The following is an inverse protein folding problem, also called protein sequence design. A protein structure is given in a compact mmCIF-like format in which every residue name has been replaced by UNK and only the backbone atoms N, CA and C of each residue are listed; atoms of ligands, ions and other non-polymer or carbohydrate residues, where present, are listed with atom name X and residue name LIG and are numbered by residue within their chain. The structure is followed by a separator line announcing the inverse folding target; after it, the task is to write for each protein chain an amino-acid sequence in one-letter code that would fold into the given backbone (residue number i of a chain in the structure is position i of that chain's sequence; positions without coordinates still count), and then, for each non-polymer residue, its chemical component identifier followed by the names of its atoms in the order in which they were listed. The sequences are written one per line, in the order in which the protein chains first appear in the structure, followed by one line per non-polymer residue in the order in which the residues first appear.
data_IF_692878822982
#
_entry.id   IF_692878822982
#
_cell.length_a   1.000
_cell.length_b   1.000
_cell.length_c   1.000
_cell.angle_alpha   90.00
_cell.angle_beta   90.00
_cell.angle_gamma   90.00
#
_symmetry.space_group_name_H-M   'P 1'
#
loop_
_entity.id
_entity.type
_entity.pdbx_description
1 polymer ?
#
# COMPACT_ATOMS: atom_id res chain seq x y z
N UNK A 1 -5.24 5.09 50.86
CA UNK A 1 -4.47 4.56 51.92
C UNK A 1 -3.92 3.34 51.69
N UNK A 2 -2.26 3.19 51.94
CA UNK A 2 -1.41 2.80 52.05
C UNK A 2 -2.09 0.59 51.65
N UNK A 3 -0.95 0.25 50.56
CA UNK A 3 0.80 -0.10 50.86
C UNK A 3 0.61 -1.95 51.89
N UNK A 4 0.81 -2.73 51.11
CA UNK A 4 2.85 -3.38 51.06
C UNK A 4 2.11 -5.12 50.90
N UNK A 5 2.91 -5.75 50.31
CA UNK A 5 3.79 -6.73 49.86
C UNK A 5 3.23 -7.84 50.61
N UNK A 6 3.25 -9.39 50.05
CA UNK A 6 3.90 -10.26 50.46
C UNK A 6 4.24 -11.34 49.41
N UNK A 7 5.42 -11.81 49.58
CA UNK A 7 6.11 -12.69 48.18
C UNK A 7 5.71 -14.05 48.32
N UNK A 8 6.11 -15.48 47.83
CA UNK A 8 6.13 -16.69 47.65
C UNK A 8 5.31 -17.59 47.62
N UNK A 9 4.84 -18.25 46.78
CA UNK A 9 5.33 -19.73 46.92
C UNK A 9 4.73 -20.01 45.56
N UNK A 10 5.87 -20.86 44.55
CA UNK A 10 5.46 -22.01 43.50
C UNK A 10 6.56 -23.28 43.44
N UNK A 11 5.95 -24.06 43.75
CA UNK A 11 7.22 -25.30 44.29
C UNK A 11 7.17 -25.97 42.45
N UNK A 12 8.33 -26.68 42.75
CA UNK A 12 8.96 -27.83 41.33
C UNK A 12 8.49 -28.79 41.57
N UNK A 13 8.22 -29.34 40.83
CA UNK A 13 8.59 -31.05 39.84
C UNK A 13 8.00 -32.49 40.04
N UNK A 14 8.21 -32.93 39.40
CA UNK A 14 8.11 -34.24 38.64
C UNK A 14 6.49 -34.66 38.66
N UNK A 15 6.40 -35.77 37.85
CA UNK A 15 7.36 -36.94 36.83
C UNK A 15 6.42 -37.29 35.60
N UNK A 16 7.22 -37.94 34.43
CA UNK A 16 8.26 -38.59 33.80
C UNK A 16 7.44 -39.54 33.06
N UNK A 17 8.53 -40.13 31.77
CA UNK A 17 8.33 -40.62 30.48
C UNK A 17 10.22 -41.35 30.60
N UNK A 18 9.42 -42.98 30.78
CA UNK A 18 11.35 -43.17 30.52
C UNK A 18 11.35 -43.80 29.00
N UNK A 19 12.05 -43.80 28.53
CA UNK A 19 12.24 -44.78 27.39
C UNK A 19 13.54 -45.19 27.51
N UNK A 20 13.85 -46.63 28.10
CA UNK A 20 14.50 -47.98 27.56
C UNK A 20 15.44 -47.94 26.42
N UNK A 21 16.75 -47.53 26.24
CA UNK A 21 17.69 -48.14 25.41
C UNK A 21 18.41 -49.45 25.96
N UNK A 22 17.82 -50.60 24.79
CA UNK A 22 18.37 -51.76 24.95
C UNK A 22 19.60 -51.80 23.55
N UNK A 23 20.54 -51.72 23.98
CA UNK A 23 21.74 -52.44 23.07
C UNK A 23 21.70 -53.83 22.25
N UNK A 24 21.71 -53.65 21.17
CA UNK A 24 21.83 -54.76 20.58
C UNK A 24 22.55 -54.76 19.18
N UNK A 25 24.34 -55.05 19.22
CA UNK A 25 25.08 -55.53 18.29
C UNK A 25 24.61 -56.71 17.18
N UNK A 26 25.48 -56.94 16.16
CA UNK A 26 25.95 -58.07 15.66
C UNK A 26 25.65 -57.41 14.32
N UNK A 27 27.18 -57.48 13.16
CA UNK A 27 27.06 -57.28 11.70
C UNK A 27 27.18 -58.49 10.74
N UNK A 28 27.41 -58.65 9.64
CA UNK A 28 27.41 -59.63 8.82
C UNK A 28 27.84 -58.89 7.27
N UNK A 29 29.35 -58.83 6.79
CA UNK A 29 29.49 -58.71 5.84
C UNK A 29 29.40 -59.14 4.61
N UNK A 30 28.93 -57.98 3.28
CA UNK A 30 29.24 -58.74 1.83
C UNK A 30 29.99 -57.59 0.76
N UNK A 31 30.58 -58.23 -0.40
CA UNK A 31 31.70 -56.85 -1.36
C UNK A 31 31.23 -57.17 -2.96
N UNK A 32 30.90 -55.54 -3.08
CA UNK A 32 31.26 -55.70 -4.51
C UNK A 32 31.45 -54.46 -5.12
N UNK A 33 32.98 -54.42 -5.53
CA UNK A 33 33.77 -53.39 -6.17
C UNK A 33 33.16 -52.48 -7.05
N UNK A 34 33.84 -51.51 -6.73
CA UNK A 34 33.77 -50.17 -7.98
C UNK A 34 34.24 -48.73 -7.91
N UNK A 35 35.60 -48.16 -8.01
CA UNK A 35 36.44 -47.05 -7.68
C UNK A 35 36.73 -46.62 -9.26
N UNK A 36 36.82 -45.07 -9.41
CA UNK A 36 37.23 -44.39 -8.84
C UNK A 36 36.87 -42.80 -9.10
N UNK A 37 37.07 -41.50 -8.45
CA UNK A 37 36.81 -40.38 -8.56
C UNK A 37 37.90 -39.26 -9.55
N UNK A 38 38.19 -38.29 -9.66
CA UNK A 38 38.03 -36.91 -9.29
C UNK A 38 37.76 -35.59 -9.94
N UNK A 39 38.45 -34.49 -9.89
CA UNK A 39 37.71 -33.56 -8.60
C UNK A 39 36.51 -32.59 -9.07
N UNK A 40 36.49 -31.57 -8.06
CA UNK A 40 35.75 -30.56 -8.02
C UNK A 40 35.05 -29.62 -6.85
N UNK A 41 35.85 -29.30 -6.73
CA UNK A 41 35.27 -28.43 -4.74
C UNK A 41 34.77 -27.56 -4.77
N UNK A 42 34.32 -26.88 -3.66
CA UNK A 42 34.76 -27.08 -2.32
C UNK A 42 32.81 -26.34 -2.01
N UNK A 43 32.92 -27.33 -0.57
CA UNK A 43 31.34 -27.21 0.47
C UNK A 43 32.16 -25.94 1.20
N UNK A 44 31.24 -24.96 1.28
CA UNK A 44 31.47 -23.69 2.53
C UNK A 44 30.77 -24.45 3.98
N UNK A 45 31.80 -24.42 4.98
CA UNK A 45 31.81 -24.91 6.10
C UNK A 45 30.84 -23.59 7.25
N UNK A 46 30.08 -24.28 8.00
CA UNK A 46 29.93 -23.60 9.27
C UNK A 46 30.55 -22.20 10.02
N UNK A 47 30.43 -21.40 9.93
CA UNK A 47 30.86 -20.27 10.29
C UNK A 47 30.09 -20.19 11.65
N UNK A 48 30.70 -20.92 12.91
CA UNK A 48 31.07 -20.34 14.37
C UNK A 48 29.99 -19.18 14.42
N UNK A 49 28.68 -19.20 14.82
CA UNK A 49 28.11 -18.03 16.04
C UNK A 49 28.79 -17.95 17.15
N UNK A 50 29.83 -19.16 17.78
CA UNK A 50 30.11 -18.31 19.06
C UNK A 50 31.30 -16.89 18.61
N UNK A 51 31.12 -16.34 17.44
CA UNK A 51 31.72 -14.98 17.64
C UNK A 51 30.89 -13.89 17.85
N UNK A 52 30.20 -14.30 17.90
CA UNK A 52 29.01 -12.66 18.04
C UNK A 52 28.83 -12.61 19.61
N UNK A 53 29.28 -13.72 20.12
CA UNK A 53 28.96 -13.54 21.64
C UNK A 53 30.29 -12.91 22.89
N UNK A 54 31.63 -12.43 21.71
CA UNK A 54 32.67 -11.53 22.40
C UNK A 54 32.25 -10.19 21.68
N UNK A 55 31.32 -9.94 20.87
CA UNK A 55 31.12 -8.29 20.34
C UNK A 55 30.00 -7.99 21.19
N UNK A 56 29.36 -8.39 22.37
CA UNK A 56 28.19 -8.09 23.30
C UNK A 56 28.86 -7.68 24.23
N UNK A 57 30.22 -7.99 24.64
CA UNK A 57 30.51 -7.39 25.72
C UNK A 57 31.64 -6.31 25.98
N UNK A 58 31.32 -4.99 25.17
CA UNK A 58 32.04 -3.69 25.15
C UNK A 58 31.13 -2.57 24.84
N UNK A 59 29.78 -2.58 24.89
CA UNK A 59 28.53 -2.11 24.84
C UNK A 59 27.66 -1.60 26.69
N UNK A 60 28.50 -2.45 27.41
CA UNK A 60 28.15 -1.72 28.63
C UNK A 60 29.52 -0.94 28.80
N UNK A 61 29.02 -0.11 28.98
CA UNK A 61 29.21 1.35 29.69
C UNK A 61 28.85 2.70 29.35
N UNK A 62 28.05 3.88 29.93
CA UNK A 62 27.57 4.73 29.47
C UNK A 62 26.47 4.89 29.03
N UNK A 63 25.05 5.25 28.98
CA UNK A 63 25.07 6.34 30.43
C UNK A 63 23.94 7.64 29.49
N UNK A 64 22.65 7.68 29.56
CA UNK A 64 21.78 8.41 29.35
C UNK A 64 22.18 10.01 28.62
N UNK A 65 21.69 10.02 27.79
CA UNK A 65 21.34 11.40 27.62
C UNK A 65 20.34 11.67 26.16
N UNK A 66 19.24 11.52 26.85
CA UNK A 66 17.75 12.30 25.75
C UNK A 66 18.68 13.48 24.75
N UNK A 67 18.28 13.77 23.65
CA UNK A 67 18.71 14.94 22.96
C UNK A 67 16.94 15.69 22.80
N UNK A 68 15.97 15.32 23.57
CA UNK A 68 14.94 16.26 23.90
C UNK A 68 15.59 17.12 24.66
N UNK A 69 15.14 18.44 24.50
CA UNK A 69 14.86 19.47 25.77
C UNK A 69 16.40 20.18 25.92
N UNK A 70 16.92 21.41 25.27
CA UNK A 70 17.33 22.71 25.97
C UNK A 70 17.22 23.67 24.57
N UNK A 71 16.15 24.36 24.46
CA UNK A 71 16.15 25.17 23.57
C UNK A 71 16.44 26.91 24.95
N UNK A 72 17.21 27.40 24.88
CA UNK A 72 17.20 28.58 25.65
C UNK A 72 16.52 29.74 25.32
N UNK A 73 15.21 30.04 26.25
CA UNK A 73 14.70 31.05 25.90
C UNK A 73 15.51 32.02 26.21
N UNK A 74 15.24 32.63 25.17
CA UNK A 74 16.02 34.06 24.85
C UNK A 74 15.57 34.94 25.41
N UNK A 75 15.26 35.44 26.66
CA UNK A 75 13.75 36.54 27.26
C UNK A 75 15.06 37.98 27.10
N UNK A 76 14.60 38.38 25.80
CA UNK A 76 14.27 39.60 25.76
C UNK A 76 13.59 40.43 26.70
N UNK A 77 14.28 41.11 27.57
CA UNK A 77 13.45 42.13 27.70
C UNK A 77 12.95 43.18 27.47
N UNK A 78 11.69 42.92 27.39
CA UNK A 78 11.03 44.36 26.61
C UNK A 78 11.07 45.33 27.64
N UNK A 79 11.73 46.04 27.40
CA UNK A 79 11.43 47.98 28.53
C UNK A 79 10.32 48.47 27.58
N UNK A 80 9.59 48.62 28.78
CA UNK A 80 8.47 49.03 28.55
C UNK A 80 8.74 50.79 27.84
N UNK A 81 8.24 50.91 26.84
CA UNK A 81 8.47 52.81 26.45
C UNK A 81 8.13 53.66 26.89
N UNK A 82 8.93 54.87 27.19
CA UNK A 82 8.35 55.66 27.97
C UNK A 82 7.50 57.02 26.83
N UNK A 83 6.69 56.76 27.96
CA UNK A 83 5.51 58.18 26.75
C UNK A 83 5.94 59.54 26.37
N UNK A 84 5.44 59.74 25.33
CA UNK A 84 5.18 61.04 24.99
C UNK A 84 6.09 61.56 24.31
N UNK A 85 6.44 61.76 22.67
CA UNK A 85 6.85 62.96 22.10
C UNK A 85 6.18 63.16 20.40
N UNK A 86 6.06 63.98 20.22
CA UNK A 86 5.26 64.02 19.04
C UNK A 86 5.83 63.84 17.57
N UNK A 87 4.78 63.81 16.74
CA UNK A 87 4.85 62.90 15.39
C UNK A 87 5.47 63.93 14.62
N UNK A 88 6.64 63.07 13.53
CA UNK A 88 6.64 64.10 12.11
C UNK A 88 5.70 63.45 11.20
N UNK A 89 5.27 64.53 10.39
CA UNK A 89 4.55 64.39 9.40
C UNK A 89 5.64 63.70 8.61
N UNK A 90 4.88 62.72 7.69
CA UNK A 90 5.42 62.26 6.50
C UNK A 90 5.46 60.59 6.17
N UNK A 91 4.83 60.23 5.32
CA UNK A 91 4.67 59.21 4.36
C UNK A 91 3.84 58.27 4.23
N UNK A 92 2.60 58.33 3.88
CA UNK A 92 1.99 57.33 3.52
C UNK A 92 1.77 56.09 3.58
N UNK A 93 1.80 54.93 3.80
CA UNK A 93 1.89 53.54 3.60
C UNK A 93 1.80 53.41 2.04
N UNK A 94 2.55 52.86 1.55
CA UNK A 94 2.62 51.88 0.30
C UNK A 94 1.26 51.04 -0.59
N UNK A 95 -0.10 51.49 -0.58
CA UNK A 95 -1.18 50.52 -1.10
C UNK A 95 -0.43 49.21 -1.06
N UNK A 96 -1.41 48.55 -0.51
CA UNK A 96 -0.98 46.84 -0.97
C UNK A 96 -0.88 46.43 -2.45
N UNK A 97 0.25 45.99 -2.96
CA UNK A 97 0.20 45.62 -4.10
C UNK A 97 -0.47 45.34 -5.13
N UNK A 98 -0.86 45.57 -6.29
CA UNK A 98 -2.22 45.38 -7.14
C UNK A 98 -1.90 43.79 -7.66
N UNK A 99 -0.88 43.26 -7.20
CA UNK A 99 -0.65 41.68 -7.77
C UNK A 99 -1.18 40.96 -7.19
N UNK A 100 -0.95 41.17 -5.39
CA UNK A 100 -2.42 40.05 -4.70
C UNK A 100 -3.90 39.98 -4.79
N UNK A 101 -4.36 41.27 -5.17
CA UNK A 101 -5.50 41.46 -5.96
C UNK A 101 -5.82 41.07 -6.67
N UNK A 102 -5.06 41.01 -7.77
CA UNK A 102 -5.04 40.03 -9.26
C UNK A 102 -5.11 38.84 -9.05
N UNK A 103 -4.34 38.30 -8.08
CA UNK A 103 -3.72 36.69 -7.98
C UNK A 103 -5.64 36.16 -7.55
N UNK A 104 -5.68 36.79 -6.21
CA UNK A 104 -6.91 36.57 -6.01
C UNK A 104 -8.33 36.62 -6.38
N UNK A 105 -8.27 37.58 -8.04
CA UNK A 105 -9.71 37.18 -8.98
C UNK A 105 -9.15 36.64 -9.61
N UNK A 106 -7.63 36.01 -10.32
CA UNK A 106 -7.70 35.02 -11.13
C UNK A 106 -8.25 33.69 -10.54
N UNK A 107 -7.41 33.02 -9.18
CA UNK A 107 -8.57 32.32 -8.23
C UNK A 107 -9.85 32.36 -8.15
N UNK A 108 -10.39 33.21 -7.85
CA UNK A 108 -11.76 33.69 -7.92
C UNK A 108 -12.45 33.04 -8.98
N UNK A 109 -12.09 33.27 -10.33
CA UNK A 109 -12.44 32.65 -11.68
C UNK A 109 -12.38 31.59 -12.18
N UNK A 110 -11.34 30.56 -11.54
CA UNK A 110 -10.85 29.57 -12.02
C UNK A 110 -11.97 28.73 -10.48
N UNK A 111 -11.66 29.42 -9.55
CA UNK A 111 -13.39 28.67 -8.68
C UNK A 111 -14.55 28.39 -9.40
N UNK A 112 -14.51 29.18 -9.55
CA UNK A 112 -16.18 29.43 -10.95
C UNK A 112 -15.95 28.34 -12.03
N UNK A 113 -14.92 28.48 -12.62
CA UNK A 113 -14.96 27.70 -13.67
C UNK A 113 -14.81 26.27 -13.75
N UNK A 114 -14.08 25.97 -12.16
CA UNK A 114 -14.41 24.25 -11.64
C UNK A 114 -15.72 24.02 -11.36
N UNK A 115 -16.47 24.72 -10.76
CA UNK A 115 -17.82 24.83 -9.99
C UNK A 115 -18.59 24.50 -11.30
N UNK A 116 -18.27 25.01 -12.10
CA UNK A 116 -19.13 24.98 -13.50
C UNK A 116 -18.84 24.03 -14.52
N UNK A 117 -17.83 23.35 -14.44
CA UNK A 117 -17.58 21.60 -14.82
C UNK A 117 -17.81 21.14 -14.23
N UNK A 118 -17.88 20.95 -12.34
CA UNK A 118 -18.83 19.81 -11.82
C UNK A 118 -19.97 19.74 -11.78
N UNK A 119 -20.48 21.23 -12.11
CA UNK A 119 -22.06 20.93 -12.04
C UNK A 119 -22.42 20.75 -13.39
N UNK A 120 -21.77 20.70 -14.48
CA UNK A 120 -21.78 20.44 -16.02
C UNK A 120 -21.73 18.56 -16.25
N UNK A 121 -20.92 18.23 -15.62
CA UNK A 121 -20.39 16.94 -15.28
C UNK A 121 -21.06 15.81 -14.16
N UNK A 122 -21.95 17.01 -12.91
CA UNK A 122 -22.64 16.70 -12.18
C UNK A 122 -24.49 16.21 -13.19
N UNK A 123 -24.91 17.13 -14.10
CA UNK A 123 -25.62 17.28 -14.53
C UNK A 123 -25.84 16.21 -15.59
N UNK A 124 -24.57 15.81 -16.14
CA UNK A 124 -24.21 15.22 -17.08
C UNK A 124 -24.49 13.29 -16.26
N UNK A 125 -24.06 13.39 -14.97
CA UNK A 125 -24.02 12.14 -14.17
C UNK A 125 -25.83 11.50 -13.45
N UNK A 126 -26.48 12.83 -13.52
CA UNK A 126 -27.34 12.47 -12.53
C UNK A 126 -28.46 13.65 -13.12
N UNK A 127 -29.51 13.18 -14.20
CA UNK A 127 -30.77 13.66 -14.30
C UNK A 127 -31.61 13.95 -13.34
N UNK A 128 -32.32 14.76 -12.87
CA UNK A 128 -33.46 14.73 -12.22
C UNK A 128 -34.61 13.90 -12.55
N UNK A 129 -35.21 12.78 -10.94
CA UNK A 129 -36.46 12.19 -12.09
C UNK A 129 -37.66 12.75 -12.40
N UNK A 130 -38.06 12.63 -13.83
CA UNK A 130 -38.73 13.06 -13.93
C UNK A 130 -40.15 11.65 -13.82
N UNK A 131 -41.44 12.18 -13.66
CA UNK A 131 -42.54 10.76 -13.04
C UNK A 131 -42.92 10.13 -14.14
N UNK A 132 -42.83 9.27 -13.88
CA UNK A 132 -43.55 8.02 -15.07
C UNK A 132 -44.26 8.26 -15.92
N UNK A 133 -44.27 8.21 -17.22
CA UNK A 133 -44.87 7.74 -18.23
C UNK A 133 -43.86 6.28 -19.10
N UNK A 134 -44.93 5.63 -19.28
CA UNK A 134 -44.37 4.27 -19.97
C UNK A 134 -44.56 4.56 -21.24
N UNK A 135 -42.77 3.75 -21.53
CA UNK A 135 -42.35 2.93 -23.01
C UNK A 135 -41.97 3.75 -24.22
N UNK A 136 -40.91 3.64 -25.32
CA UNK A 136 -39.99 2.50 -25.57
C UNK A 136 -38.50 3.03 -24.93
N UNK A 137 -38.11 2.05 -24.69
CA UNK A 137 -36.34 1.57 -24.46
C UNK A 137 -35.57 2.81 -25.96
N UNK A 138 -35.05 3.47 -25.77
CA UNK A 138 -34.23 4.08 -26.88
C UNK A 138 -32.72 4.55 -25.87
N UNK A 139 -31.31 4.26 -26.67
CA UNK A 139 -30.45 4.35 -25.99
C UNK A 139 -29.97 4.90 -24.85
N UNK A 140 -29.43 4.16 -23.58
CA UNK A 140 -29.07 4.54 -22.87
C UNK A 140 -27.26 4.79 -23.32
N UNK A 141 -26.38 6.28 -22.90
CA UNK A 141 -25.28 5.43 -22.89
C UNK A 141 -24.61 4.49 -22.33
N UNK A 142 -23.51 3.51 -23.31
CA UNK A 142 -22.92 2.50 -23.07
C UNK A 142 -22.27 2.88 -21.69
N UNK A 143 -22.74 2.52 -20.45
CA UNK A 143 -21.73 1.99 -20.12
C UNK A 143 -21.66 0.27 -20.27
N UNK A 144 -20.71 -0.55 -20.45
CA UNK A 144 -20.55 -1.66 -21.49
C UNK A 144 -20.68 -2.57 -19.87
N UNK A 145 -22.22 -2.98 -19.90
CA UNK A 145 -22.79 -4.30 -19.28
C UNK A 145 -21.29 -5.22 -18.63
N UNK A 146 -20.98 -5.20 -17.54
CA UNK A 146 -20.75 -6.28 -17.27
C UNK A 146 -20.34 -7.43 -17.79
N UNK A 147 -19.29 -8.43 -18.07
CA UNK A 147 -19.73 -9.48 -19.14
C UNK A 147 -20.55 -10.44 -18.98
N UNK A 148 -22.15 -10.75 -19.50
CA UNK A 148 -22.92 -11.42 -19.13
C UNK A 148 -21.95 -13.17 -18.36
N UNK A 149 -22.59 -13.32 -17.35
CA UNK A 149 -21.71 -14.62 -16.58
C UNK A 149 -21.64 -14.58 -15.62
N UNK A 150 -21.50 -13.32 -14.67
CA UNK A 150 -20.91 -13.19 -13.04
C UNK A 150 -22.85 -13.42 -12.44
N UNK A 151 -22.77 -14.32 -11.50
CA UNK A 151 -24.06 -14.87 -10.56
C UNK A 151 -23.98 -13.56 -9.83
N UNK A 152 -25.17 -12.76 -9.49
CA UNK A 152 -25.43 -11.92 -8.95
C UNK A 152 -25.09 -11.74 -7.85
N UNK A 153 -24.64 -11.02 -6.87
CA UNK A 153 -24.04 -10.64 -5.28
C UNK A 153 -24.83 -11.35 -4.15
N UNK A 154 -24.75 -12.61 -3.74
CA UNK A 154 -25.59 -13.47 -2.44
C UNK A 154 -24.91 -12.37 -1.61
N UNK A 155 -26.27 -12.01 -1.09
CA UNK A 155 -26.23 -10.12 0.15
C UNK A 155 -25.20 -10.47 1.00
N UNK A 156 -25.02 -11.75 1.47
CA UNK A 156 -23.66 -11.76 2.95
C UNK A 156 -22.79 -11.32 1.85
N UNK A 157 -22.26 -11.44 0.58
CA UNK A 157 -20.93 -11.41 0.30
C UNK A 157 -20.56 -9.92 -0.21
N UNK A 158 -22.17 -9.20 -0.42
CA UNK A 158 -21.84 -7.66 -0.71
C UNK A 158 -21.62 -7.09 0.94
N UNK A 159 -22.00 -7.85 1.87
CA UNK A 159 -21.47 -7.19 3.09
C UNK A 159 -20.10 -7.04 3.38
N UNK A 160 -19.69 -8.19 2.95
CA UNK A 160 -18.10 -8.60 3.21
C UNK A 160 -17.24 -7.96 2.51
N UNK A 161 -17.92 -7.14 1.02
CA UNK A 161 -17.10 -6.08 0.33
C UNK A 161 -17.01 -5.03 0.92
N UNK A 162 -18.05 -4.64 1.22
CA UNK A 162 -18.70 -3.21 1.79
C UNK A 162 -17.56 -2.84 2.48
N UNK A 163 -17.78 -3.59 3.99
CA UNK A 163 -17.04 -3.76 5.07
C UNK A 163 -15.42 -3.68 5.24
N UNK A 164 -14.77 -4.50 3.96
CA UNK A 164 -13.50 -4.36 2.91
C UNK A 164 -12.93 -3.11 2.79
N UNK A 165 -14.12 -2.60 2.10
CA UNK A 165 -13.96 -1.11 1.55
C UNK A 165 -13.80 0.19 2.71
N UNK A 166 -14.78 -0.06 3.77
CA UNK A 166 -14.90 0.90 4.64
C UNK A 166 -13.42 0.81 5.14
N UNK A 167 -12.56 -0.13 5.33
CA UNK A 167 -11.76 -0.36 6.42
C UNK A 167 -10.39 -0.27 5.28
N UNK A 168 -10.55 -0.03 3.95
CA UNK A 168 -9.37 0.63 3.17
C UNK A 168 -9.53 1.62 2.87
N UNK A 169 -11.33 2.64 3.00
CA UNK A 169 -10.60 3.87 3.41
C UNK A 169 -10.64 4.82 4.48
N UNK A 170 -10.98 3.53 5.98
CA UNK A 170 -9.79 3.68 6.94
C UNK A 170 -8.36 3.93 7.41
N UNK A 171 -7.97 3.64 6.13
CA UNK A 171 -6.24 3.06 6.30
C UNK A 171 -5.70 1.68 6.93
N UNK A 172 -7.12 1.35 7.42
CA UNK A 172 -6.40 -0.42 8.00
C UNK A 172 -6.82 -1.15 6.74
N UNK A 173 -4.99 -1.45 5.88
CA UNK A 173 -5.25 -1.78 4.49
C UNK A 173 -4.99 -3.54 5.29
N UNK A 174 -4.57 -3.76 6.47
CA UNK A 174 -4.48 -5.18 6.70
C UNK A 174 -5.90 -6.27 6.83
N UNK A 175 -6.59 -4.97 7.73
CA UNK A 175 -8.20 -5.60 7.67
C UNK A 175 -9.06 -5.41 6.49
N UNK A 176 -8.80 -4.97 5.93
CA UNK A 176 -9.27 -4.87 4.44
C UNK A 176 -8.50 -5.68 3.24
N UNK A 177 -7.71 -6.58 3.83
CA UNK A 177 -7.05 -7.77 2.63
C UNK A 177 -7.76 -8.75 3.27
N UNK A 178 -7.70 -8.97 4.52
CA UNK A 178 -8.60 -10.04 5.22
C UNK A 178 -10.25 -10.64 4.32
N UNK A 179 -10.79 -8.92 4.15
CA UNK A 179 -12.04 -9.07 3.80
C UNK A 179 -12.42 -9.38 2.26
N UNK A 180 -11.60 -8.52 1.57
CA UNK A 180 -11.14 -8.85 0.57
C UNK A 180 -10.77 -10.15 -0.15
N UNK A 181 -10.12 -10.44 0.97
CA UNK A 181 -9.55 -12.04 0.52
C UNK A 181 -11.09 -13.02 0.95
N UNK A 182 -11.52 -12.99 1.75
CA UNK A 182 -12.78 -13.56 2.14
C UNK A 182 -14.04 -13.91 1.04
N UNK A 183 -13.94 -12.46 0.32
CA UNK A 183 -14.98 -12.41 -0.87
C UNK A 183 -14.57 -12.92 -2.12
N UNK A 184 -13.08 -12.43 -2.37
CA UNK A 184 -12.60 -13.61 -3.23
C UNK A 184 -12.70 -15.15 -3.32
N UNK A 185 -12.66 -15.43 -2.00
CA UNK A 185 -12.56 -17.04 -1.76
C UNK A 185 -14.06 -17.47 -2.16
N UNK A 186 -15.42 -16.88 -1.35
CA UNK A 186 -16.51 -17.25 -2.01
C UNK A 186 -17.22 -16.78 -2.95
N UNK A 187 -17.03 -15.65 -3.49
CA UNK A 187 -17.01 -15.35 -4.87
C UNK A 187 -15.74 -14.77 -5.90
N UNK A 188 -14.85 -15.86 -6.49
CA UNK A 188 -13.76 -15.31 -7.60
C UNK A 188 -13.93 -15.17 -8.62
N UNK A 189 -15.83 -15.54 -9.03
CA UNK A 189 -16.06 -14.88 -10.27
C UNK A 189 -17.51 -13.97 -10.11
N UNK A 190 -17.85 -13.13 -9.23
CA UNK A 190 -18.67 -12.08 -8.75
C UNK A 190 -18.19 -10.97 -9.03
N UNK A 191 -19.29 -10.15 -9.71
CA UNK A 191 -19.15 -8.95 -10.70
C UNK A 191 -18.59 -8.24 -9.79
N UNK A 192 -17.81 -8.21 -8.36
CA UNK A 192 -16.75 -6.84 -7.81
C UNK A 192 -15.83 -7.89 -7.51
N UNK A 193 -15.76 -8.82 -8.20
CA UNK A 193 -14.28 -9.61 -7.72
C UNK A 193 -13.00 -9.02 -8.61
N UNK A 194 -12.74 -8.78 -9.60
CA UNK A 194 -12.22 -7.59 -10.12
C UNK A 194 -12.10 -6.91 -9.36
N UNK A 195 -12.51 -5.55 -8.68
CA UNK A 195 -12.58 -4.44 -8.26
C UNK A 195 -11.97 -5.13 -6.78
N UNK A 196 -12.83 -6.13 -6.17
CA UNK A 196 -12.17 -6.54 -4.36
C UNK A 196 -10.60 -7.17 -4.94
N UNK A 197 -9.94 -7.60 -5.55
CA UNK A 197 -9.04 -8.32 -5.94
C UNK A 197 -7.75 -7.15 -6.40
N UNK A 198 -8.30 -5.98 -6.98
CA UNK A 198 -7.84 -4.21 -7.27
C UNK A 198 -7.60 -3.64 -6.10
N UNK A 199 -8.37 -3.69 -5.25
CA UNK A 199 -8.20 -3.00 -3.67
C UNK A 199 -7.15 -4.04 -2.79
N UNK A 200 -7.62 -4.96 -3.04
CA UNK A 200 -6.24 -6.46 -2.16
C UNK A 200 -4.84 -5.70 -2.63
N UNK A 201 -4.53 -5.94 -3.89
CA UNK A 201 -3.64 -5.27 -4.88
C UNK A 201 -3.29 -3.99 -3.75
N UNK A 202 -3.91 -3.08 -3.85
CA UNK A 202 -3.81 -1.29 -3.35
C UNK A 202 -2.96 -1.77 -2.01
N UNK A 203 -3.92 -2.24 -0.86
CA UNK A 203 -3.83 -2.60 0.32
C UNK A 203 -2.49 -3.14 0.75
N UNK A 204 -2.23 -4.32 -0.20
CA UNK A 204 -0.60 -4.31 -0.66
C UNK A 204 0.50 -3.43 -0.93
N UNK A 205 -0.05 -2.26 -1.94
CA UNK A 205 0.99 -0.91 -1.53
C UNK A 205 1.29 -0.02 -1.18
N UNK A 206 0.20 -0.21 -0.44
CA UNK A 206 0.14 0.93 0.90
C UNK A 206 0.82 0.67 1.57
N UNK A 207 1.19 -0.67 2.06
CA UNK A 207 1.48 -0.96 2.97
C UNK A 207 3.34 -1.24 2.59
N UNK A 208 3.52 -0.53 1.62
CA UNK A 208 4.85 -0.96 1.01
C UNK A 208 5.14 -2.17 0.47
N UNK A 209 4.26 -3.37 0.90
CA UNK A 209 4.43 -4.80 0.05
C UNK A 209 4.37 -4.73 -1.61
N UNK A 210 5.09 -4.44 -2.17
CA UNK A 210 5.09 -4.11 -3.63
C UNK A 210 5.10 -5.11 -4.27
N UNK A 211 6.10 -6.13 -3.56
CA UNK A 211 6.16 -7.40 -4.48
C UNK A 211 4.81 -8.61 -4.63
N UNK A 212 4.11 -8.45 -3.57
CA UNK A 212 2.46 -9.11 -3.05
C UNK A 212 1.54 -8.57 -3.91
N UNK A 213 1.59 -7.08 -3.77
CA UNK A 213 0.87 -5.99 -4.89
C UNK A 213 1.34 -6.41 -6.13
N UNK A 214 2.20 -6.30 -6.97
CA UNK A 214 2.47 -6.73 -8.08
C UNK A 214 1.54 -8.32 -8.54
N UNK A 215 1.65 -9.38 -7.46
CA UNK A 215 1.34 -10.54 -7.97
C UNK A 215 -0.08 -10.65 -7.88
N UNK A 216 -0.75 -9.84 -6.87
CA UNK A 216 -2.03 -9.71 -6.94
C UNK A 216 -2.73 -9.23 -8.37
N UNK A 217 -1.98 -8.15 -8.42
CA UNK A 217 -2.59 -7.37 -10.21
C UNK A 217 -2.15 -8.31 -10.93
N UNK A 218 -0.98 -9.56 -11.23
CA UNK A 218 -1.34 -10.14 -11.99
C UNK A 218 -1.97 -10.98 -11.80
N UNK A 219 -2.70 -11.67 -11.11
CA UNK A 219 -3.60 -12.45 -11.11
C UNK A 219 -5.26 -11.50 -11.46
N UNK A 220 -5.02 -10.36 -11.61
CA UNK A 220 -6.24 -9.67 -11.86
C UNK A 220 -6.52 -9.42 -13.29
N UNK A 221 -5.30 -9.37 -13.67
CA UNK A 221 -5.08 -9.51 -15.24
C UNK A 221 -5.18 -10.84 -16.40
N UNK A 222 -4.72 -11.63 -14.74
CA UNK A 222 -4.70 -13.26 -15.71
C UNK A 222 -6.27 -13.83 -15.27
N UNK A 223 -6.92 -13.60 -14.05
CA UNK A 223 -8.24 -14.36 -13.66
C UNK A 223 -9.53 -12.98 -14.73
N UNK A 224 -9.30 -11.83 -14.78
CA UNK A 224 -10.14 -10.72 -15.50
C UNK A 224 -9.82 -10.16 -16.39
N UNK A 225 -9.27 -10.80 -17.44
CA UNK A 225 -8.63 -9.87 -18.76
C UNK A 225 -9.71 -8.78 -19.43
N UNK A 226 -11.07 -9.09 -19.48
CA UNK A 226 -12.39 -8.78 -19.97
C UNK A 226 -12.71 -7.19 -19.18
N UNK A 227 -11.90 -7.12 -17.96
CA UNK A 227 -12.21 -6.60 -17.09
C UNK A 227 -11.99 -4.68 -17.36
N UNK A 228 -12.76 -3.76 -17.09
CA UNK A 228 -11.97 -2.47 -17.49
C UNK A 228 -10.87 -2.07 -16.18
N UNK A 229 -10.83 -2.81 -15.32
CA UNK A 229 -9.66 -2.70 -13.97
C UNK A 229 -8.43 -3.13 -15.19
N UNK A 230 -8.48 -3.85 -16.05
CA UNK A 230 -7.00 -4.83 -16.21
C UNK A 230 -5.85 -4.06 -16.43
N UNK A 231 -6.47 -2.86 -17.63
CA UNK A 231 -5.06 -1.37 -17.79
C UNK A 231 -4.62 -1.14 -16.88
N UNK A 232 -5.49 -0.36 -15.95
CA UNK A 232 -5.31 -0.26 -14.75
C UNK A 232 -4.41 -0.80 -13.88
N UNK A 233 -4.78 -2.08 -13.43
CA UNK A 233 -4.13 -3.02 -12.69
C UNK A 233 -2.42 -3.47 -13.02
N UNK A 234 -2.22 -3.84 -14.72
CA UNK A 234 -1.10 -3.84 -15.39
C UNK A 234 -0.01 -2.83 -15.14
N UNK A 235 -0.80 -0.83 -15.40
CA UNK A 235 -0.51 0.00 -14.75
C UNK A 235 0.39 0.16 -13.68
N UNK A 236 -0.21 -0.81 -12.73
CA UNK A 236 0.13 -0.48 -10.79
C UNK A 236 1.15 -1.42 -10.58
N UNK A 237 0.61 -2.62 -12.03
CA UNK A 237 1.91 -3.62 -11.11
C UNK A 237 3.13 -3.59 -12.01
N UNK A 238 3.10 -2.60 -13.18
CA UNK A 238 4.46 -1.78 -13.58
C UNK A 238 4.95 -0.99 -12.28
N UNK A 239 4.42 -0.12 -12.05
CA UNK A 239 4.60 0.23 -10.88
C UNK A 239 5.29 0.10 -9.43
N UNK A 240 4.94 -1.24 -9.37
CA UNK A 240 5.21 -1.95 -8.06
C UNK A 240 6.68 -2.13 -8.55
N UNK A 241 6.83 -2.66 -9.66
CA UNK A 241 8.37 -3.36 -10.33
C UNK A 241 9.19 -2.11 -10.37
N UNK A 242 8.68 -1.00 -10.91
CA UNK A 242 9.61 0.14 -10.59
C UNK A 242 10.05 0.18 -9.15
N UNK A 243 9.00 0.82 -8.32
CA UNK A 243 9.42 0.86 -6.88
C UNK A 243 10.20 0.00 -6.21
N UNK A 244 10.40 -1.87 -6.73
CA UNK A 244 11.38 -2.52 -6.80
C UNK A 244 12.24 -2.48 -7.15
N UNK A 245 13.22 -1.50 -7.63
CA UNK A 245 14.40 -1.11 -8.86
C UNK A 245 13.94 -2.29 -10.25
N UNK A 246 13.21 -2.63 -10.45
CA UNK A 246 13.38 -3.85 -11.18
C UNK A 246 12.65 -3.63 -13.01
N UNK A 247 13.68 -2.59 -13.31
CA UNK A 247 12.96 -1.71 -14.91
C UNK A 247 13.23 -2.65 -15.47
N UNK A 248 13.51 -4.22 -16.14
CA UNK A 248 13.29 -4.75 -16.92
C UNK A 248 12.02 -5.47 -17.16
N UNK A 249 11.29 -5.58 -15.61
CA UNK A 249 9.86 -6.25 -15.57
C UNK A 249 9.03 -4.62 -15.57
N UNK A 250 9.15 -3.75 -15.18
CA UNK A 250 8.60 -2.15 -15.55
C UNK A 250 8.39 -1.99 -16.38
N UNK A 251 9.31 -1.99 -17.65
CA UNK A 251 9.11 -2.19 -19.21
C UNK A 251 8.36 -3.11 -19.93
N UNK A 252 9.28 -4.28 -19.67
CA UNK A 252 8.19 -5.47 -19.97
C UNK A 252 7.30 -5.61 -19.69
N UNK A 253 6.49 -5.12 -18.48
CA UNK A 253 5.04 -5.04 -18.02
C UNK A 253 3.85 -3.57 -19.25
N UNK A 254 4.87 -2.94 -19.63
CA UNK A 254 4.23 -1.50 -19.51
C UNK A 254 4.05 -1.76 -21.36
N UNK A 255 5.29 -2.74 -21.95
CA UNK A 255 5.00 -3.38 -23.33
C UNK A 255 3.80 -4.00 -23.39
N UNK A 256 3.75 -4.76 -22.38
CA UNK A 256 2.73 -5.59 -22.72
C UNK A 256 1.32 -4.88 -22.83
N UNK A 257 1.06 -3.57 -21.70
CA UNK A 257 -0.54 -2.99 -21.22
C UNK A 257 -0.43 -2.76 -22.85
N UNK A 258 0.65 -1.96 -23.61
CA UNK A 258 0.22 -1.29 -24.86
C UNK A 258 0.08 -2.26 -26.09
N UNK A 259 0.30 -3.48 -26.07
CA UNK A 259 0.11 -4.52 -26.52
C UNK A 259 -1.39 -5.39 -26.38
N UNK A 260 -2.35 -5.35 -24.95
CA UNK A 260 -2.84 -6.05 -24.84
C UNK A 260 -4.16 -5.08 -24.80
N UNK A 261 -3.51 -3.62 -24.94
CA UNK A 261 -5.07 -2.86 -24.60
C UNK A 261 -4.44 -1.54 -25.02
N UNK A 262 -4.43 -1.12 -26.40
CA UNK A 262 -3.86 -0.16 -26.78
C UNK A 262 -4.62 0.94 -27.18
N UNK A 263 -5.92 1.08 -27.36
CA UNK A 263 -7.27 2.31 -27.06
C UNK A 263 -7.49 2.52 -25.21
N UNK A 264 -6.54 1.94 -24.60
CA UNK A 264 -7.22 2.58 -23.00
C UNK A 264 -6.07 3.46 -22.76
N UNK A 265 -6.98 4.57 -22.03
CA UNK A 265 -6.13 5.77 -20.86
C UNK A 265 -4.80 5.31 -20.61
N UNK A 266 -4.54 4.19 -20.00
CA UNK A 266 -3.38 3.50 -19.15
C UNK A 266 -2.21 3.14 -20.31
N UNK A 267 -2.98 2.72 -21.76
CA UNK A 267 -1.82 2.33 -22.56
C UNK A 267 -1.24 3.47 -23.03
N UNK A 268 -1.79 5.04 -23.11
CA UNK A 268 -1.33 6.06 -23.55
C UNK A 268 -0.11 6.69 -22.89
N UNK A 269 -0.37 6.41 -21.55
CA UNK A 269 0.39 6.60 -20.42
C UNK A 269 1.93 5.72 -20.17
N UNK A 270 1.65 4.35 -20.90
CA UNK A 270 2.41 3.62 -20.95
C UNK A 270 3.25 3.89 -21.71
N UNK A 271 2.65 4.38 -22.85
CA UNK A 271 3.29 4.67 -23.99
C UNK A 271 4.83 5.86 -24.03
N UNK A 272 3.99 7.08 -22.95
CA UNK A 272 4.95 8.21 -22.62
C UNK A 272 6.25 7.42 -21.40
N UNK A 273 5.59 7.00 -20.30
CA UNK A 273 6.84 6.31 -19.82
C UNK A 273 7.52 5.23 -20.21
N UNK A 274 7.70 4.60 -21.18
CA UNK A 274 8.30 4.08 -22.05
C UNK A 274 9.40 4.61 -22.86
N UNK A 275 8.46 5.57 -23.27
CA UNK A 275 10.13 6.56 -23.71
C UNK A 275 10.41 7.55 -23.07
N UNK A 276 10.14 8.09 -21.92
CA UNK A 276 11.10 8.75 -20.57
C UNK A 276 12.11 7.89 -20.01
N UNK A 277 11.74 6.34 -19.50
CA UNK A 277 12.91 5.48 -18.76
C UNK A 277 13.70 5.13 -19.94
N UNK A 278 13.83 5.24 -21.46
CA UNK A 278 14.74 4.54 -21.73
C UNK A 278 15.78 5.55 -22.38
N UNK A 279 15.92 6.79 -21.64
CA UNK A 279 16.84 7.78 -21.38
C UNK A 279 17.88 7.54 -20.42
#
# INVERSE_FOLDING_TARGET
MKYLNRLDYCPEKSLGIKVDLTATAMGVEERGKGTPLPPGGKKMRQGNWKLYLVLLAVCGFLGACDPYAYYPARSQSVAPPPGSAPAPAGQAAPAPAPDLARQVQDLQVRVQQLESRLAAKEASEYPPPATSRRAPEGPRPKTTAAPAGYPPPAGNQEKVYVEGYRLYQKKNYASARDKFAKYLQSQPRGPKAPEARYYLAFSFQHEGKHQEAAMEFNKLVTQYPKSNLAPGAMKQQALAYKAQNQTKLYRGTLDKLVKAYPGSPEAQEAKTFLKEGGR
#
